data_IF_041713491365
#
_entry.id   IF_041713491365
#
_cell.length_a   1.000
_cell.length_b   1.000
_cell.length_c   1.000
_cell.angle_alpha   90.00
_cell.angle_beta   90.00
_cell.angle_gamma   90.00
#
_symmetry.space_group_name_H-M   'P 1'
#
loop_
_entity.id
_entity.type
_entity.pdbx_description
1 polymer ?
#
# COMPACT_ATOMS: atom_id res chain seq x y z
N UNK A 1 11.04 -14.78 -52.12
CA UNK A 1 10.41 -13.92 -51.74
C UNK A 1 9.24 -14.43 -50.64
N UNK A 2 8.89 -15.46 -50.65
CA UNK A 2 8.19 -16.24 -49.00
C UNK A 2 8.87 -16.06 -47.65
N UNK A 3 10.61 -16.66 -48.10
CA UNK A 3 11.33 -15.85 -46.37
C UNK A 3 11.51 -14.63 -46.03
N UNK A 4 11.56 -13.42 -46.58
CA UNK A 4 11.67 -12.61 -46.60
C UNK A 4 9.92 -11.70 -45.99
N UNK A 5 9.21 -12.11 -46.77
CA UNK A 5 7.95 -11.27 -46.28
C UNK A 5 7.55 -12.59 -44.98
N UNK A 6 7.97 -13.86 -44.74
CA UNK A 6 7.82 -14.06 -43.06
C UNK A 6 8.53 -13.93 -42.17
N UNK A 7 9.53 -12.86 -42.51
CA UNK A 7 10.89 -12.30 -41.72
C UNK A 7 10.50 -11.22 -41.30
N UNK A 8 9.45 -10.32 -42.35
CA UNK A 8 9.10 -8.63 -42.04
C UNK A 8 8.00 -9.24 -41.32
N UNK A 9 7.15 -10.02 -41.47
CA UNK A 9 5.48 -10.76 -40.39
C UNK A 9 6.33 -10.67 -39.30
N UNK A 10 7.12 -11.43 -38.94
CA UNK A 10 7.56 -11.61 -37.38
C UNK A 10 7.89 -9.96 -36.68
N UNK A 11 8.89 -9.64 -37.42
CA UNK A 11 9.34 -8.45 -37.36
C UNK A 11 8.15 -7.54 -36.41
N UNK A 12 7.77 -7.46 -37.55
CA UNK A 12 6.00 -6.79 -37.12
C UNK A 12 5.49 -7.15 -35.75
N UNK A 13 5.63 -8.51 -35.26
CA UNK A 13 4.61 -9.22 -34.37
C UNK A 13 5.44 -8.49 -33.44
N UNK A 14 6.94 -8.44 -33.16
CA UNK A 14 8.09 -8.24 -31.93
C UNK A 14 7.62 -6.79 -32.09
N UNK A 15 7.44 -5.60 -32.72
CA UNK A 15 7.48 -4.38 -32.04
C UNK A 15 6.74 -3.97 -31.19
N UNK A 16 5.50 -4.52 -30.76
CA UNK A 16 4.00 -4.10 -30.14
C UNK A 16 4.75 -4.81 -28.86
N UNK A 17 5.53 -5.71 -28.60
CA UNK A 17 5.82 -6.90 -27.10
C UNK A 17 6.94 -5.49 -26.50
N UNK A 18 7.48 -4.50 -26.92
CA UNK A 18 8.39 -3.08 -25.98
C UNK A 18 7.75 -2.27 -25.55
N UNK A 19 6.74 -1.89 -26.29
CA UNK A 19 5.50 -0.58 -26.17
C UNK A 19 4.79 -0.43 -24.52
N UNK A 20 4.91 -1.79 -24.19
CA UNK A 20 3.89 -1.23 -23.19
C UNK A 20 4.49 -1.48 -21.57
N UNK A 21 5.60 -1.29 -21.45
CA UNK A 21 6.38 -0.78 -20.09
C UNK A 21 6.19 0.46 -19.80
N UNK A 22 4.61 0.61 -18.50
CA UNK A 22 4.28 1.51 -18.05
C UNK A 22 6.00 1.94 -17.00
N UNK A 23 5.98 3.17 -17.20
CA UNK A 23 7.66 3.56 -16.44
C UNK A 23 6.76 3.82 -14.69
N UNK A 24 7.13 3.20 -13.67
CA UNK A 24 6.88 2.99 -12.71
C UNK A 24 8.00 4.01 -11.76
N UNK A 25 7.58 4.57 -10.87
CA UNK A 25 8.24 5.58 -10.03
C UNK A 25 8.38 4.92 -8.99
N UNK A 26 9.97 5.06 -7.95
CA UNK A 26 9.46 4.48 -6.83
C UNK A 26 9.13 5.95 -5.93
N UNK A 27 7.85 5.74 -5.04
CA UNK A 27 7.40 6.79 -4.44
C UNK A 27 7.73 6.22 -2.63
N UNK A 28 7.54 7.20 -1.18
CA UNK A 28 8.06 6.71 0.14
C UNK A 28 6.47 7.65 0.87
N UNK A 29 6.02 7.50 1.57
CA UNK A 29 5.36 8.37 2.59
C UNK A 29 5.45 7.54 4.10
N UNK A 30 5.72 8.64 4.91
CA UNK A 30 6.88 8.46 6.30
C UNK A 30 4.90 9.18 7.24
N UNK A 31 4.88 8.44 8.42
CA UNK A 31 4.03 8.56 9.31
C UNK A 31 4.34 8.68 10.79
N UNK A 32 4.64 9.60 11.23
CA UNK A 32 5.06 9.54 13.28
C UNK A 32 3.88 9.60 14.05
N UNK A 33 2.78 9.32 13.54
CA UNK A 33 1.37 9.62 14.18
C UNK A 33 0.70 7.75 14.60
N UNK A 34 1.52 6.64 13.96
CA UNK A 34 1.41 5.69 14.26
C UNK A 34 1.92 4.75 14.70
N UNK A 35 1.21 3.73 16.08
CA UNK A 35 2.26 2.87 16.94
C UNK A 35 3.10 3.45 17.58
N UNK A 36 3.02 4.52 17.95
CA UNK A 36 4.34 5.21 18.86
C UNK A 36 5.55 5.37 18.10
N UNK A 37 5.61 5.33 16.66
CA UNK A 37 6.54 4.66 16.03
C UNK A 37 7.18 5.53 14.60
N UNK A 38 7.63 5.69 13.81
CA UNK A 38 7.85 5.97 12.48
C UNK A 38 7.54 4.69 11.55
N UNK A 39 6.72 5.30 11.12
CA UNK A 39 6.08 3.88 10.18
C UNK A 39 6.62 4.95 9.06
N UNK A 40 7.05 4.06 7.43
CA UNK A 40 8.01 4.14 6.45
C UNK A 40 7.31 3.04 5.51
N UNK A 41 6.65 3.49 4.66
CA UNK A 41 6.26 2.42 3.21
C UNK A 41 6.82 3.45 2.12
N UNK A 42 7.04 2.43 1.50
CA UNK A 42 8.05 2.50 0.05
C UNK A 42 7.05 1.86 -1.00
N UNK A 43 7.04 2.01 -2.24
CA UNK A 43 6.78 1.51 -3.38
C UNK A 43 6.57 1.85 -4.71
N UNK A 44 6.30 1.52 -5.73
CA UNK A 44 6.61 1.71 -7.44
C UNK A 44 4.64 2.04 -7.43
N UNK A 45 4.72 2.81 -8.38
CA UNK A 45 3.33 3.81 -8.75
C UNK A 45 3.49 4.29 -10.34
N UNK A 46 2.34 4.47 -10.84
CA UNK A 46 2.48 5.32 -11.69
C UNK A 46 2.76 6.73 -11.68
N UNK A 47 2.22 7.52 -10.71
CA UNK A 47 1.96 8.72 -10.53
C UNK A 47 2.32 8.82 -9.00
N UNK A 48 2.83 10.63 -8.69
CA UNK A 48 2.19 10.76 -7.66
C UNK A 48 0.81 11.07 -7.07
N UNK A 49 -0.38 11.03 -7.81
CA UNK A 49 -1.89 10.97 -7.87
C UNK A 49 -2.08 9.63 -7.08
N UNK A 50 -1.84 8.55 -7.70
CA UNK A 50 -1.89 7.29 -7.71
C UNK A 50 -1.28 6.78 -6.53
N UNK A 51 0.47 7.06 -6.14
CA UNK A 51 0.44 7.13 -5.02
C UNK A 51 0.20 7.45 -3.71
N UNK A 52 -0.64 8.66 -3.41
CA UNK A 52 -1.24 9.38 -2.71
C UNK A 52 -2.54 8.57 -2.40
N UNK A 53 -3.25 8.46 -3.63
CA UNK A 53 -4.04 7.48 -2.99
C UNK A 53 -4.31 6.42 -2.34
N UNK A 54 -3.60 5.65 -2.81
CA UNK A 54 -3.14 4.10 -2.17
C UNK A 54 -2.61 4.16 -1.02
N UNK A 55 -1.73 5.13 -0.72
CA UNK A 55 -1.41 5.53 0.85
C UNK A 55 -2.19 6.33 1.65
N UNK A 56 -3.06 7.18 1.56
CA UNK A 56 -4.28 7.42 1.86
C UNK A 56 -5.13 6.13 2.70
N UNK A 57 -5.15 5.70 1.28
CA UNK A 57 -5.93 4.02 1.85
C UNK A 57 -5.13 2.75 2.74
N UNK A 58 -3.89 2.68 2.94
CA UNK A 58 -3.01 2.01 3.51
C UNK A 58 -3.23 3.18 5.06
N UNK A 59 -3.05 4.31 5.01
CA UNK A 59 -3.08 4.87 6.23
C UNK A 59 -4.28 4.76 7.38
N UNK A 60 -5.59 4.82 6.20
CA UNK A 60 -6.57 4.85 7.02
C UNK A 60 -6.72 3.57 7.49
N UNK A 61 -6.12 2.68 6.88
CA UNK A 61 -6.50 0.57 7.56
C UNK A 61 -5.55 0.83 8.67
N UNK A 62 -3.91 1.39 8.69
CA UNK A 62 -2.93 1.53 9.17
C UNK A 62 -3.50 1.96 11.31
N UNK A 63 -4.32 3.40 10.79
CA UNK A 63 -5.14 3.89 11.64
C UNK A 63 -5.84 2.99 12.89
N UNK A 64 -6.78 2.50 11.60
CA UNK A 64 -7.78 1.41 12.59
C UNK A 64 -7.11 0.37 13.53
N UNK A 65 -5.86 -0.04 12.75
CA UNK A 65 -5.09 -0.95 13.32
C UNK A 65 -4.60 -0.35 14.62
N UNK A 66 -3.74 0.65 14.57
CA UNK A 66 -3.82 1.63 15.65
C UNK A 66 -4.04 1.72 16.73
N UNK A 67 -5.52 1.85 16.83
CA UNK A 67 -6.30 2.39 17.51
C UNK A 67 -7.24 1.03 18.23
N UNK A 68 -7.22 -0.53 17.57
CA UNK A 68 -7.38 -1.16 17.96
C UNK A 68 -6.27 -2.24 19.25
N UNK A 69 -4.90 -1.90 18.32
CA UNK A 69 -3.92 -2.86 19.32
C UNK A 69 -3.41 -1.28 19.86
N UNK A 70 -3.79 -0.42 20.63
CA UNK A 70 -3.70 0.58 21.70
C UNK A 70 -4.02 -0.06 22.99
N UNK A 71 -3.04 -0.29 23.58
CA UNK A 71 -3.35 -0.83 25.01
C UNK A 71 -3.09 0.38 26.18
N UNK A 72 -3.29 1.51 25.52
CA UNK A 72 -2.65 2.70 27.02
C UNK A 72 -4.32 4.07 26.53
N UNK A 73 -5.10 3.88 25.73
CA UNK A 73 -5.71 4.80 25.40
C UNK A 73 -7.06 4.00 25.03
N UNK A 74 -8.58 4.66 25.62
CA UNK A 74 -9.77 4.18 24.69
C UNK A 74 -9.50 4.99 23.65
N UNK A 75 -10.79 4.54 22.88
CA UNK A 75 -11.14 5.12 22.03
C UNK A 75 -13.08 5.44 21.37
N UNK A 76 -13.97 6.34 21.59
CA UNK A 76 -15.21 6.28 21.43
C UNK A 76 -15.83 5.31 20.13
N UNK A 77 -16.44 4.12 20.33
CA UNK A 77 -17.09 3.73 19.33
C UNK A 77 -16.25 2.49 19.05
N UNK A 78 -14.63 2.07 19.51
CA UNK A 78 -13.66 1.06 19.34
C UNK A 78 -14.00 0.35 20.59
N UNK A 79 -13.77 -1.10 20.67
CA UNK A 79 -13.61 -1.87 22.28
C UNK A 79 -12.32 -2.43 21.40
N UNK A 80 -11.36 -1.70 22.01
CA UNK A 80 -9.77 -2.26 21.73
C UNK A 80 -9.18 -2.60 22.77
N UNK A 81 -7.86 -3.06 22.97
CA UNK A 81 -6.76 -4.06 23.51
C UNK A 81 -7.40 -3.22 25.13
N UNK A 82 -6.92 -2.01 25.11
CA UNK A 82 -7.03 -0.78 26.12
C UNK A 82 -8.36 -2.11 27.31
N UNK A 83 -9.40 -1.80 26.57
CA UNK A 83 -10.67 -2.16 26.57
C UNK A 83 -10.55 -3.33 27.78
N UNK A 84 -10.19 -3.95 26.83
CA UNK A 84 -9.85 -5.45 27.16
C UNK A 84 -8.76 -5.85 28.37
N UNK A 85 -7.81 -4.79 28.47
CA UNK A 85 -7.23 -5.12 29.50
C UNK A 85 -7.95 -4.66 30.94
N UNK A 86 -8.96 -3.58 30.53
CA UNK A 86 -8.92 -3.40 32.03
C UNK A 86 -10.67 -3.95 32.48
N UNK A 87 -11.11 -4.92 31.56
CA UNK A 87 -12.01 -5.88 31.41
C UNK A 87 -11.61 -7.11 32.39
N UNK A 88 -10.31 -7.40 32.18
CA UNK A 88 -9.88 -8.27 32.46
C UNK A 88 -9.17 -8.36 33.68
N UNK A 89 -9.20 -6.83 34.25
CA UNK A 89 -8.11 -6.45 35.12
C UNK A 89 -9.34 -6.54 36.47
N UNK A 90 -10.79 -6.25 36.00
CA UNK A 90 -11.54 -5.82 37.37
C UNK A 90 -12.54 -7.01 36.85
N UNK A 91 -12.27 -8.18 36.48
CA UNK A 91 -13.00 -9.27 36.38
C UNK A 91 -12.33 -10.52 37.59
N UNK A 92 -12.42 -10.66 38.28
CA UNK A 92 -12.28 -11.89 39.19
C UNK A 92 -11.72 -13.58 37.72
#
# INVERSE_FOLDING_TARGET
MKRRLTALLLVLICLPLTACQKQQNLYSATWFDLFDTVAIVQGYADSQDSWNAQTQAMYSDLQRYNELYDIYHHYDGVINLYDVNARAAAAP
#
